data_IF_931332871772
#
_entry.id   IF_931332871772
#
_cell.length_a   1.000
_cell.length_b   1.000
_cell.length_c   1.000
_cell.angle_alpha   90.00
_cell.angle_beta   90.00
_cell.angle_gamma   90.00
#
_symmetry.space_group_name_H-M   'P 1'
#
loop_
_entity.id
_entity.type
_entity.pdbx_description
1 polymer ?
#
# COMPACT_ATOMS: atom_id res chain seq x y z
N UNK A 1 25.54 27.53 -10.55
CA UNK A 1 25.43 25.93 -10.61
C UNK A 1 24.97 25.28 -9.91
N UNK A 2 23.83 25.02 -9.78
CA UNK A 2 23.20 24.96 -7.79
C UNK A 2 23.23 23.40 -8.01
N UNK A 3 24.16 22.52 -7.52
CA UNK A 3 24.40 21.09 -7.25
C UNK A 3 23.10 20.43 -6.59
N UNK A 4 22.84 19.50 -7.41
CA UNK A 4 21.55 18.26 -6.37
C UNK A 4 22.37 18.01 -4.90
N UNK A 5 21.21 18.28 -4.05
CA UNK A 5 21.58 18.03 -2.83
C UNK A 5 20.98 16.09 -2.72
N UNK A 6 22.66 16.16 -2.69
CA UNK A 6 22.00 14.10 -1.72
C UNK A 6 20.96 14.17 -0.86
N UNK A 7 19.46 13.82 -0.62
CA UNK A 7 19.04 13.94 0.04
C UNK A 7 18.72 12.62 0.94
N UNK A 8 19.13 12.24 1.92
CA UNK A 8 19.15 10.71 2.66
C UNK A 8 17.77 9.85 2.83
N UNK A 9 17.55 8.99 1.61
CA UNK A 9 16.29 8.10 1.85
C UNK A 9 15.57 7.55 3.36
N UNK A 10 15.12 8.37 4.40
CA UNK A 10 15.23 7.95 5.26
C UNK A 10 14.22 6.95 5.27
N UNK A 11 14.30 5.30 5.88
CA UNK A 11 13.50 4.57 5.92
C UNK A 11 12.46 4.10 6.89
N UNK A 12 12.87 4.76 8.45
CA UNK A 12 11.97 4.80 9.31
C UNK A 12 12.57 5.45 10.48
N UNK A 13 11.81 6.57 11.23
CA UNK A 13 11.61 7.33 12.36
C UNK A 13 11.13 6.86 13.23
N UNK A 14 11.88 7.29 14.64
CA UNK A 14 12.37 6.72 16.07
C UNK A 14 10.44 7.45 16.33
N UNK A 15 9.56 6.59 16.64
CA UNK A 15 8.22 6.88 17.31
C UNK A 15 8.34 7.98 18.54
N UNK A 16 9.53 7.94 19.06
CA UNK A 16 9.36 8.71 20.32
C UNK A 16 10.00 9.89 20.43
N UNK A 17 10.51 10.47 19.04
CA UNK A 17 10.68 11.56 18.77
C UNK A 17 9.69 12.56 18.99
N UNK A 18 10.18 14.31 19.34
CA UNK A 18 9.01 15.13 19.31
C UNK A 18 8.49 15.38 18.00
N UNK A 19 7.17 15.52 17.98
CA UNK A 19 6.24 15.66 16.57
C UNK A 19 7.03 16.28 15.86
N UNK A 20 7.43 17.67 16.39
CA UNK A 20 8.50 18.86 15.22
C UNK A 20 9.34 18.07 14.42
N UNK A 21 10.24 17.30 15.04
CA UNK A 21 11.43 16.88 14.52
C UNK A 21 10.95 15.47 13.79
N UNK A 22 9.74 15.14 13.99
CA UNK A 22 9.29 13.74 13.20
C UNK A 22 8.86 14.36 11.70
N UNK A 23 8.05 15.29 11.91
CA UNK A 23 7.61 16.13 10.59
C UNK A 23 9.14 16.58 9.88
N UNK A 24 10.02 17.53 10.59
CA UNK A 24 10.98 18.04 9.83
C UNK A 24 11.43 16.76 8.72
N UNK A 25 12.30 15.42 9.72
CA UNK A 25 12.77 14.31 8.82
C UNK A 25 11.78 13.95 8.40
N UNK A 26 10.41 14.05 8.02
CA UNK A 26 9.49 13.33 7.19
C UNK A 26 9.33 14.24 6.04
N UNK A 27 9.65 16.03 5.52
CA UNK A 27 10.21 17.36 5.10
C UNK A 27 11.18 16.52 4.62
N UNK A 28 12.20 16.20 5.14
CA UNK A 28 13.38 15.93 4.80
C UNK A 28 13.15 14.65 3.67
N UNK A 29 12.44 13.36 3.68
CA UNK A 29 11.76 12.75 2.87
C UNK A 29 11.95 12.61 1.92
N UNK A 30 12.54 12.67 0.65
CA UNK A 30 11.90 12.42 -0.55
C UNK A 30 11.11 10.76 -0.81
N UNK A 31 10.05 10.74 -1.00
CA UNK A 31 9.41 9.70 -1.42
C UNK A 31 10.69 8.85 -1.91
N UNK A 32 11.11 7.89 -0.96
CA UNK A 32 12.49 7.27 -1.22
C UNK A 32 12.54 6.68 -2.71
N UNK A 33 13.20 6.89 -3.27
CA UNK A 33 13.05 6.39 -4.95
C UNK A 33 13.69 5.09 -4.93
N UNK A 34 12.81 4.36 -4.37
CA UNK A 34 12.58 2.66 -3.92
C UNK A 34 12.68 1.88 -5.58
N UNK A 35 13.06 2.60 -6.90
CA UNK A 35 13.17 2.06 -8.05
C UNK A 35 14.15 0.76 -7.80
N UNK A 36 13.81 -0.59 -9.07
CA UNK A 36 14.45 -1.85 -8.72
C UNK A 36 16.18 -1.16 -8.80
N UNK A 37 16.35 -0.17 -8.59
CA UNK A 37 18.33 -0.25 -8.14
C UNK A 37 18.44 -0.17 -6.45
N UNK A 38 19.72 -1.01 -6.59
CA UNK A 38 20.38 -1.50 -5.73
C UNK A 38 20.47 -0.17 -4.01
N UNK A 39 20.51 -0.41 -3.05
CA UNK A 39 20.54 0.46 -1.64
C UNK A 39 21.62 1.53 -2.00
N UNK A 40 21.19 2.90 -1.95
CA UNK A 40 22.05 3.71 -2.10
C UNK A 40 23.55 3.74 -2.08
N UNK A 41 24.34 4.08 -2.74
CA UNK A 41 26.17 3.88 -2.34
C UNK A 41 26.37 4.90 -1.37
N UNK A 42 26.99 4.30 -0.14
CA UNK A 42 27.38 5.12 1.18
C UNK A 42 28.46 6.29 0.22
N UNK A 43 27.89 7.42 0.72
CA UNK A 43 29.05 8.72 -0.06
C UNK A 43 30.23 8.23 0.18
N UNK A 44 30.91 8.23 -1.23
CA UNK A 44 32.48 8.08 -1.01
C UNK A 44 33.33 9.55 -0.97
N UNK A 45 33.88 9.03 0.36
CA UNK A 45 35.21 10.12 0.37
C UNK A 45 35.32 11.12 1.80
N UNK A 46 35.92 12.17 1.88
CA UNK A 46 35.67 13.07 3.31
C UNK A 46 34.93 13.94 3.47
N UNK A 47 34.04 14.18 2.31
CA UNK A 47 32.74 15.21 2.23
C UNK A 47 31.72 14.75 2.78
N UNK A 48 31.43 13.33 2.14
CA UNK A 48 30.79 12.54 2.71
C UNK A 48 30.37 12.33 3.96
N UNK A 49 31.37 12.10 4.69
CA UNK A 49 31.03 12.23 6.08
C UNK A 49 30.89 13.78 6.70
N UNK A 50 31.51 14.92 6.39
CA UNK A 50 31.45 16.37 6.16
C UNK A 50 29.42 16.86 6.02
N UNK A 51 29.10 15.89 5.13
CA UNK A 51 27.35 16.20 5.13
C UNK A 51 26.74 16.23 6.23
N UNK A 52 27.31 14.64 6.64
CA UNK A 52 26.71 14.95 8.23
C UNK A 52 26.73 16.05 9.22
N UNK A 53 27.88 16.60 9.42
CA UNK A 53 28.59 17.82 10.34
C UNK A 53 28.13 18.88 10.62
N UNK A 54 26.80 19.49 9.12
CA UNK A 54 26.00 20.39 9.72
C UNK A 54 25.17 20.51 10.79
N UNK A 55 24.54 19.62 11.30
CA UNK A 55 23.69 19.43 12.33
C UNK A 55 24.12 19.24 14.08
N UNK A 56 25.55 19.55 14.22
CA UNK A 56 26.06 19.33 15.79
C UNK A 56 24.79 19.19 16.99
N UNK A 57 23.79 19.81 16.49
CA UNK A 57 22.99 19.78 17.73
C UNK A 57 21.87 18.49 17.80
N UNK A 58 21.45 18.68 16.53
CA UNK A 58 20.63 17.78 15.88
C UNK A 58 21.07 16.45 16.40
N UNK A 59 22.38 16.29 15.23
CA UNK A 59 23.28 15.03 15.45
C UNK A 59 23.34 14.12 16.59
N UNK A 60 23.23 14.74 17.71
CA UNK A 60 23.33 14.09 18.97
C UNK A 60 21.85 14.08 19.88
N UNK A 61 20.94 14.21 19.41
CA UNK A 61 19.59 14.33 19.42
C UNK A 61 18.88 12.99 19.14
N UNK A 62 19.45 12.86 17.80
CA UNK A 62 18.78 11.96 16.14
C UNK A 62 19.73 10.83 16.28
N UNK A 63 21.10 11.09 16.82
CA UNK A 63 22.14 9.89 16.71
C UNK A 63 20.94 8.49 16.91
N UNK A 64 21.07 7.40 15.72
CA UNK A 64 20.29 6.00 15.94
C UNK A 64 18.74 6.55 16.54
N UNK A 65 18.31 7.66 16.00
CA UNK A 65 16.70 7.97 16.11
C UNK A 65 16.02 8.20 14.33
N UNK A 66 16.63 7.71 13.85
CA UNK A 66 16.10 7.78 12.11
C UNK A 66 17.40 6.53 11.90
N UNK A 67 16.97 5.62 10.42
CA UNK A 67 17.02 4.56 9.44
C UNK A 67 16.90 4.96 8.39
N UNK A 68 18.45 5.36 7.67
CA UNK A 68 18.69 5.65 5.89
C UNK A 68 18.28 4.34 5.24
N UNK A 69 18.42 4.49 4.18
CA UNK A 69 18.72 3.48 3.38
C UNK A 69 20.22 2.89 3.12
N UNK A 70 21.42 4.06 3.46
CA UNK A 70 22.89 3.62 3.69
C UNK A 70 23.17 2.51 4.77
N UNK A 71 21.99 2.44 6.01
CA UNK A 71 22.31 1.62 6.92
C UNK A 71 21.88 0.70 6.84
N UNK A 72 21.12 0.20 5.19
CA UNK A 72 20.98 -1.00 4.84
C UNK A 72 21.81 -1.67 3.73
N UNK A 73 22.04 -3.11 3.68
CA UNK A 73 22.66 -3.52 2.81
C UNK A 73 21.56 -4.48 1.84
N UNK A 74 22.00 -4.99 0.65
CA UNK A 74 21.44 -5.19 -0.12
C UNK A 74 19.96 -6.86 0.16
N UNK A 75 20.06 -7.43 1.12
CA UNK A 75 19.00 -8.34 1.91
C UNK A 75 18.09 -7.41 2.68
N UNK A 76 18.95 -6.44 3.15
CA UNK A 76 17.53 -5.61 3.87
C UNK A 76 16.77 -5.06 4.11
N UNK A 77 17.71 -4.67 3.01
CA UNK A 77 16.62 -3.37 2.02
C UNK A 77 15.41 -3.62 1.00
N UNK A 78 15.76 -4.68 0.65
CA UNK A 78 14.30 -5.59 -0.09
C UNK A 78 13.39 -5.94 1.15
N UNK A 79 13.36 -6.31 2.38
CA UNK A 79 12.87 -6.10 3.33
C UNK A 79 12.13 -5.17 3.37
N UNK A 80 12.57 -4.15 3.81
CA UNK A 80 12.37 -2.89 4.08
C UNK A 80 11.21 -2.26 3.25
N UNK A 81 11.96 -2.33 1.60
CA UNK A 81 11.03 -1.74 0.81
C UNK A 81 9.39 -2.86 0.67
N UNK A 82 9.68 -4.05 1.20
CA UNK A 82 8.41 -4.90 1.35
C UNK A 82 7.66 -4.15 2.63
N UNK A 83 7.95 -3.93 3.26
CA UNK A 83 7.33 -3.68 4.91
C UNK A 83 6.98 -2.33 4.47
N UNK A 84 7.70 -1.20 4.51
CA UNK A 84 6.98 0.02 3.68
C UNK A 84 6.13 -0.18 2.97
N UNK A 85 5.99 -0.86 1.48
CA UNK A 85 4.83 -1.10 0.85
C UNK A 85 3.72 -2.00 1.29
N UNK A 86 3.59 -2.65 2.39
CA UNK A 86 2.85 -3.36 3.35
C UNK A 86 2.28 -2.23 4.03
N UNK A 87 2.50 -1.82 4.82
CA UNK A 87 2.70 -0.17 5.53
C UNK A 87 1.61 0.77 5.06
N UNK A 88 2.21 0.88 3.74
CA UNK A 88 1.79 1.93 3.08
C UNK A 88 0.41 1.64 2.46
N UNK A 89 0.39 0.04 2.39
CA UNK A 89 -1.09 -0.43 1.94
C UNK A 89 -2.25 -0.19 3.05
N UNK A 90 -1.37 -0.60 4.41
CA UNK A 90 -2.82 -0.33 5.36
C UNK A 90 -2.88 0.57 5.84
N UNK A 91 -2.17 1.90 5.84
CA UNK A 91 -2.71 3.11 6.37
C UNK A 91 -3.08 4.06 5.46
N UNK A 92 -3.02 3.65 4.05
CA UNK A 92 -3.97 4.18 3.28
C UNK A 92 -4.90 3.75 2.41
N UNK A 93 -5.38 2.47 3.93
CA UNK A 93 -6.75 2.01 3.14
C UNK A 93 -7.52 2.56 3.28
N UNK A 94 -9.03 2.54 2.47
CA UNK A 94 -10.00 3.64 2.82
C UNK A 94 -10.82 3.36 4.27
N UNK A 95 -10.79 2.18 4.65
CA UNK A 95 -11.80 1.53 5.64
C UNK A 95 -11.42 2.47 6.95
N UNK A 96 -9.73 2.43 7.19
CA UNK A 96 -9.23 3.05 8.19
C UNK A 96 -9.79 4.01 8.63
N UNK A 97 -10.30 5.18 7.69
CA UNK A 97 -11.29 6.50 7.43
C UNK A 97 -12.55 6.46 7.91
N UNK A 98 -13.27 4.64 7.63
CA UNK A 98 -14.51 4.92 7.92
C UNK A 98 -15.60 4.78 9.42
N UNK A 99 -14.27 4.65 10.14
CA UNK A 99 -14.96 4.05 11.18
C UNK A 99 -15.18 3.40 12.16
N UNK A 100 -15.37 1.86 11.08
CA UNK A 100 -15.36 0.96 11.40
C UNK A 100 -14.25 -0.18 11.55
N UNK A 101 -13.67 0.58 11.73
CA UNK A 101 -12.25 -0.12 12.20
C UNK A 101 -11.89 0.36 13.65
N UNK A 102 -12.44 -0.30 14.52
CA UNK A 102 -11.83 0.42 15.92
C UNK A 102 -10.59 0.17 16.61
N UNK A 103 -10.03 1.40 16.69
CA UNK A 103 -8.97 2.00 17.68
C UNK A 103 -7.69 2.17 16.12
N UNK A 104 -9.05 2.76 15.10
CA UNK A 104 -7.65 2.89 14.14
C UNK A 104 -6.38 3.63 13.98
N UNK A 105 -6.53 4.54 15.25
CA UNK A 105 -5.65 5.29 15.46
C UNK A 105 -4.42 4.72 16.49
N UNK A 106 -4.69 3.60 17.35
CA UNK A 106 -3.51 2.82 17.73
C UNK A 106 -3.34 2.09 17.10
N UNK A 107 -3.89 1.15 16.01
CA UNK A 107 -3.27 0.80 14.47
C UNK A 107 -2.33 0.99 14.04
N UNK A 108 -2.10 2.82 13.62
CA UNK A 108 -1.55 3.10 12.98
C UNK A 108 -0.12 3.53 13.70
N UNK A 109 -0.46 3.54 14.93
CA UNK A 109 0.82 4.08 16.39
C UNK A 109 1.53 2.88 16.47
N UNK A 110 1.11 1.86 16.54
CA UNK A 110 2.01 0.52 16.34
C UNK A 110 2.26 0.00 15.34
N UNK A 111 1.92 -0.20 14.10
CA UNK A 111 2.77 0.21 12.89
C UNK A 111 3.65 1.29 12.53
N UNK A 112 3.74 2.35 13.45
CA UNK A 112 4.67 3.15 12.81
C UNK A 112 6.26 2.98 13.66
N UNK A 113 5.70 2.09 15.23
CA UNK A 113 6.64 1.24 16.31
C UNK A 113 6.95 0.25 15.72
N UNK A 114 6.04 -0.46 15.14
CA UNK A 114 6.74 -2.13 14.76
C UNK A 114 7.79 -2.05 13.74
N UNK A 115 7.35 -0.70 12.37
CA UNK A 115 8.28 -0.51 11.28
C UNK A 115 9.69 0.30 12.15
N UNK A 116 9.55 1.09 12.88
CA UNK A 116 11.13 1.37 13.90
C UNK A 116 12.00 0.29 13.84
N UNK A 117 10.90 -1.16 14.77
CA UNK A 117 11.41 -1.84 15.45
C UNK A 117 12.36 -2.99 14.21
N UNK A 118 12.06 -2.90 13.28
CA UNK A 118 12.12 -3.20 12.30
C UNK A 118 13.07 -2.84 11.26
N UNK A 119 13.08 -1.49 11.20
CA UNK A 119 14.43 -1.01 10.22
C UNK A 119 15.71 -0.90 11.27
N UNK A 120 15.24 -0.61 12.86
CA UNK A 120 16.34 -0.91 14.00
C UNK A 120 17.54 -1.84 13.65
N UNK A 121 16.48 -3.01 13.62
CA UNK A 121 16.88 -4.50 13.64
C UNK A 121 17.77 -4.47 12.31
N UNK A 122 16.86 -4.55 11.45
CA UNK A 122 17.55 -4.85 10.06
C UNK A 122 19.14 -3.80 9.73
N UNK A 123 19.28 -2.38 10.73
CA UNK A 123 20.09 -2.02 10.34
C UNK A 123 21.17 -2.92 10.83
N UNK A 124 21.04 -2.91 12.38
CA UNK A 124 22.30 -3.71 13.26
C UNK A 124 22.77 -4.80 12.31
N UNK A 125 21.47 -5.50 12.07
CA UNK A 125 21.59 -6.74 10.73
C UNK A 125 23.11 -6.43 9.88
N UNK A 126 22.42 -5.78 9.15
CA UNK A 126 23.61 -5.17 7.89
C UNK A 126 24.87 -4.55 8.30
N UNK A 127 24.78 -3.62 9.60
CA UNK A 127 26.34 -3.41 10.16
C UNK A 127 26.89 -4.61 10.28
N UNK A 128 26.12 -5.81 11.39
CA UNK A 128 27.04 -7.03 11.66
C UNK A 128 27.34 -7.99 10.73
N UNK A 129 26.54 -8.02 9.73
CA UNK A 129 27.33 -8.51 8.43
C UNK A 129 28.14 -8.30 7.51
N UNK A 130 28.22 -6.66 7.64
CA UNK A 130 29.34 -6.34 6.98
C UNK A 130 30.95 -6.21 7.66
N UNK A 131 31.01 -6.23 8.59
CA UNK A 131 31.50 -6.60 9.56
C UNK A 131 31.88 -7.84 9.80
N UNK A 132 31.10 -9.22 9.69
CA UNK A 132 31.47 -10.35 9.18
C UNK A 132 32.15 -10.86 7.83
N UNK A 133 31.71 -9.76 6.82
CA UNK A 133 32.49 -10.10 5.91
C UNK A 133 33.30 -9.73 5.45
N UNK A 134 33.94 -8.43 6.63
CA UNK A 134 35.09 -7.99 6.36
C UNK A 134 36.19 -8.31 6.80
N UNK A 135 35.67 -9.22 8.00
CA UNK A 135 36.47 -10.48 8.73
C UNK A 135 37.02 -11.14 8.00
N UNK A 136 35.68 -12.04 7.27
CA UNK A 136 35.92 -12.82 6.46
C UNK A 136 37.34 -12.84 5.55
N UNK A 137 36.94 -11.11 4.60
CA UNK A 137 37.90 -10.94 3.95
C UNK A 137 39.21 -10.90 4.22
N UNK A 138 39.68 -10.18 5.76
CA UNK A 138 41.12 -10.38 5.90
C UNK A 138 41.69 -11.10 6.69
N UNK A 139 41.02 -12.49 6.79
CA UNK A 139 41.45 -14.01 6.75
C UNK A 139 41.78 -14.72 5.51
N UNK A 140 42.60 -13.76 4.65
CA UNK A 140 43.06 -14.38 3.60
C UNK A 140 43.73 -15.91 3.92
N UNK A 141 44.81 -15.69 5.27
CA UNK A 141 45.24 -17.30 5.09
C UNK A 141 44.65 -18.25 5.56
N UNK A 142 43.19 -17.78 5.97
CA UNK A 142 42.31 -19.15 6.76
C UNK A 142 42.95 -19.50 8.03
N UNK A 143 43.57 -18.50 9.08
CA UNK A 143 44.12 -18.49 10.36
C UNK A 143 43.01 -18.43 11.45
N UNK A 144 41.87 -18.17 11.51
CA UNK A 144 40.48 -18.27 11.67
C UNK A 144 40.34 -19.19 12.00
N UNK A 145 39.83 -20.08 13.19
CA UNK A 145 38.64 -21.81 13.45
C UNK A 145 37.88 -21.27 12.48
N UNK A 146 37.50 -22.02 11.77
CA UNK A 146 36.26 -21.98 11.02
C UNK A 146 34.90 -21.30 12.58
N UNK A 147 35.18 -22.53 13.65
CA UNK A 147 34.26 -22.15 15.07
C UNK A 147 34.51 -21.08 15.14
N UNK A 148 35.43 -19.98 14.98
CA UNK A 148 35.09 -18.78 15.75
C UNK A 148 34.10 -17.72 14.81
N UNK A 149 33.29 -18.18 13.82
CA UNK A 149 32.35 -17.63 13.04
C UNK A 149 31.21 -18.50 13.13
N UNK A 150 31.08 -19.71 13.34
CA UNK A 150 29.36 -20.26 12.93
C UNK A 150 28.76 -19.62 14.52
N UNK A 151 28.97 -19.44 15.39
CA UNK A 151 28.04 -18.67 16.54
C UNK A 151 27.48 -17.67 16.03
N UNK A 152 28.52 -16.78 15.06
CA UNK A 152 28.07 -15.51 14.54
C UNK A 152 27.13 -15.67 13.12
N UNK A 153 27.33 -16.29 12.36
CA UNK A 153 26.51 -16.96 11.35
C UNK A 153 25.62 -17.05 11.78
N UNK A 154 25.69 -18.33 13.13
CA UNK A 154 23.65 -18.99 13.35
C UNK A 154 23.21 -17.67 14.21
N UNK A 155 23.60 -16.46 14.82
CA UNK A 155 23.49 -15.39 15.11
C UNK A 155 22.01 -14.91 13.96
N UNK A 156 22.76 -14.13 13.02
CA UNK A 156 22.66 -13.21 12.13
C UNK A 156 21.98 -13.84 11.22
N UNK A 157 21.72 -15.49 10.90
CA UNK A 157 20.77 -16.23 9.95
C UNK A 157 19.28 -15.97 10.86
N UNK A 158 19.38 -16.77 11.99
CA UNK A 158 18.20 -16.57 13.06
C UNK A 158 17.79 -14.92 12.96
N UNK A 159 18.43 -14.21 12.87
CA UNK A 159 18.17 -12.88 13.26
C UNK A 159 17.39 -12.04 11.53
N UNK A 160 18.07 -12.78 10.89
CA UNK A 160 17.46 -12.41 9.30
C UNK A 160 16.16 -13.30 9.18
N UNK A 161 15.76 -14.62 9.30
CA UNK A 161 14.50 -15.67 9.35
C UNK A 161 13.21 -14.63 10.49
N UNK A 162 13.97 -14.17 11.48
CA UNK A 162 13.01 -13.21 12.16
C UNK A 162 12.80 -11.87 11.39
N UNK A 163 13.54 -11.09 10.73
CA UNK A 163 13.50 -9.84 10.21
C UNK A 163 12.30 -10.48 8.72
N UNK A 164 12.61 -11.50 8.60
CA UNK A 164 11.58 -11.92 7.38
C UNK A 164 10.17 -11.90 7.79
N UNK A 165 9.91 -13.14 8.85
CA UNK A 165 9.05 -13.06 9.49
C UNK A 165 8.25 -11.61 9.90
N UNK A 166 9.05 -10.61 10.40
CA UNK A 166 7.78 -9.45 10.98
C UNK A 166 7.11 -9.21 9.78
N UNK A 167 8.17 -9.09 8.11
CA UNK A 167 8.00 -8.64 7.19
C UNK A 167 6.36 -9.30 6.52
N UNK A 168 6.61 -10.34 6.86
CA UNK A 168 5.18 -11.77 6.05
C UNK A 168 3.99 -11.10 7.14
N UNK A 169 4.42 -11.05 8.65
CA UNK A 169 3.40 -10.48 9.41
C UNK A 169 2.73 -9.17 8.57
N UNK A 170 3.34 -8.03 8.23
CA UNK A 170 2.89 -6.69 7.99
C UNK A 170 1.95 -6.76 6.42
N UNK A 171 2.91 -7.99 5.80
CA UNK A 171 1.59 -8.18 4.38
C UNK A 171 0.36 -9.02 4.69
N UNK A 172 0.39 -9.88 5.43
CA UNK A 172 -0.61 -10.85 5.87
C UNK A 172 -1.93 -9.90 6.34
N UNK A 173 -1.36 -8.49 6.81
CA UNK A 173 -2.18 -7.57 8.02
C UNK A 173 -2.76 -6.31 6.80
N UNK A 174 -1.76 -6.74 5.81
CA UNK A 174 -2.07 -5.40 4.64
C UNK A 174 -3.33 -6.32 3.34
N UNK A 175 -2.96 -7.71 3.78
CA UNK A 175 -4.00 -8.44 2.68
C UNK A 175 -4.78 -8.67 3.43
N UNK A 176 -5.39 -9.09 4.65
CA UNK A 176 -6.19 -8.87 5.71
C UNK A 176 -7.39 -7.72 4.89
N UNK A 177 -6.24 -6.54 5.48
CA UNK A 177 -7.35 -5.50 5.18
C UNK A 177 -7.65 -5.18 3.93
N UNK A 178 -7.18 -5.75 2.69
CA UNK A 178 -7.37 -5.12 1.98
C UNK A 178 -9.01 -6.00 1.33
N UNK A 179 -9.10 -6.96 1.91
CA UNK A 179 -10.45 -8.14 1.94
C UNK A 179 -11.17 -6.99 2.40
N UNK A 180 -10.85 -6.69 3.79
CA UNK A 180 -12.45 -5.80 4.55
C UNK A 180 -12.26 -4.90 3.90
N UNK A 181 -11.56 -4.40 2.94
CA UNK A 181 -12.29 -2.90 2.35
C UNK A 181 -12.60 -3.50 1.05
N UNK A 182 -12.67 -4.72 0.36
CA UNK A 182 -13.58 -5.08 -0.52
C UNK A 182 -14.88 -5.15 -0.18
N UNK A 183 -14.82 -6.06 0.86
CA UNK A 183 -16.33 -6.45 1.43
C UNK A 183 -16.95 -5.03 2.11
N UNK A 184 -16.39 -4.14 2.41
CA UNK A 184 -17.01 -2.58 2.87
C UNK A 184 -17.51 -1.39 1.19
N UNK A 185 -16.17 -1.89 0.18
CA UNK A 185 -16.98 -1.25 -0.43
C UNK A 185 -18.56 -2.26 -1.67
N UNK A 186 -18.76 -3.37 -1.31
CA UNK A 186 -19.85 -4.08 -1.76
C UNK A 186 -20.71 -3.65 -0.67
N UNK A 187 -20.61 -3.55 0.59
CA UNK A 187 -21.48 -3.19 1.10
C UNK A 187 -22.28 -1.81 1.01
N UNK A 188 -21.10 -0.85 0.88
CA UNK A 188 -21.36 0.67 0.14
C UNK A 188 -22.47 0.25 -1.25
N UNK A 189 -21.91 -0.02 -2.07
CA UNK A 189 -22.29 -0.29 -3.39
C UNK A 189 -23.76 -1.15 -3.23
N UNK A 190 -23.97 -1.92 -2.11
CA UNK A 190 -25.33 -2.20 -1.90
C UNK A 190 -26.72 -1.64 -1.03
N UNK A 191 -25.85 -0.22 -0.50
CA UNK A 191 -26.34 0.86 0.31
C UNK A 191 -27.15 1.57 -0.69
N UNK A 192 -26.03 2.31 -1.94
CA UNK A 192 -26.13 2.73 -2.77
C UNK A 192 -27.94 2.07 -3.55
N UNK A 193 -27.36 0.93 -4.14
CA UNK A 193 -28.57 0.21 -4.93
C UNK A 193 -30.12 0.13 -3.76
N UNK A 194 -29.88 -0.11 -2.43
CA UNK A 194 -30.63 0.30 -2.15
C UNK A 194 -31.47 1.55 -1.68
N UNK A 195 -30.99 2.54 -2.33
CA UNK A 195 -31.09 3.67 -2.11
C UNK A 195 -31.90 4.28 -2.97
N UNK A 196 -31.74 3.76 -4.10
CA UNK A 196 -32.24 4.23 -5.75
C UNK A 196 -33.45 3.04 -5.55
N UNK A 197 -33.77 2.25 -4.76
CA UNK A 197 -35.04 1.17 -5.30
C UNK A 197 -36.12 1.46 -5.48
N UNK A 198 -36.92 2.58 -5.11
CA UNK A 198 -37.89 3.09 -5.74
C UNK A 198 -37.78 3.69 -7.27
N UNK A 199 -36.77 4.33 -7.25
CA UNK A 199 -36.15 4.72 -8.66
C UNK A 199 -36.23 3.72 -9.63
N UNK A 200 -35.69 2.22 -9.14
CA UNK A 200 -35.87 1.07 -10.16
C UNK A 200 -37.30 0.30 -10.17
N UNK A 201 -38.28 0.59 -8.89
CA UNK A 201 -39.52 -0.02 -9.44
C UNK A 201 -40.40 0.96 -9.55
N UNK A 202 -39.75 2.14 -9.81
CA UNK A 202 -40.84 3.25 -11.02
C UNK A 202 -40.52 3.02 -12.76
N UNK A 203 -39.66 2.53 -12.90
CA UNK A 203 -38.72 2.17 -14.10
C UNK A 203 -39.18 0.80 -14.68
N UNK A 204 -39.25 -0.08 -13.65
CA UNK A 204 -40.27 -1.26 -14.20
C UNK A 204 -41.59 -1.01 -14.14
N UNK A 205 -42.26 -0.47 -13.32
CA UNK A 205 -43.77 0.04 -13.48
C UNK A 205 -44.04 0.86 -14.86
N UNK A 206 -43.56 1.65 -15.32
CA UNK A 206 -42.79 2.06 -15.88
C UNK A 206 -42.88 1.69 -17.85
N UNK A 207 -41.67 0.54 -17.45
CA UNK A 207 -42.36 -0.55 -18.57
C UNK A 207 -43.14 -1.26 -18.66
N UNK A 208 -43.66 -2.20 -17.41
CA UNK A 208 -44.67 -2.72 -17.52
C UNK A 208 -46.07 -2.03 -18.31
N UNK A 209 -45.76 -0.54 -17.77
CA UNK A 209 -47.21 0.44 -18.08
C UNK A 209 -47.33 0.34 -20.07
N UNK A 210 -45.92 0.52 -20.44
CA UNK A 210 -45.35 1.05 -21.92
C UNK A 210 -45.96 -0.48 -22.55
N UNK A 211 -45.33 -1.52 -22.06
CA UNK A 211 -45.83 -2.70 -22.02
C UNK A 211 -47.17 -3.40 -22.61
N UNK A 212 -47.81 -2.78 -21.78
CA UNK A 212 -49.23 -3.04 -21.85
C UNK A 212 -49.92 -1.81 -22.70
N UNK A 213 -49.44 -0.64 -22.99
CA UNK A 213 -49.96 0.00 -23.79
C UNK A 213 -49.84 -0.40 -25.33
N UNK A 214 -48.52 -1.09 -25.38
CA UNK A 214 -48.39 -1.57 -26.54
C UNK A 214 -49.22 -2.94 -27.27
N UNK A 215 -49.51 -3.55 -26.60
CA UNK A 215 -50.38 -4.73 -26.85
C UNK A 215 -52.03 -4.32 -27.13
N UNK A 216 -52.51 -3.24 -25.83
CA UNK A 216 -53.75 -2.47 -26.13
C UNK A 216 -53.50 -1.70 -27.76
N UNK A 217 -52.88 -1.15 -28.34
CA UNK A 217 -52.65 -0.82 -29.20
C UNK A 217 -52.56 -1.86 -30.53
N UNK A 218 -51.67 -2.64 -30.13
CA UNK A 218 -52.14 -4.06 -31.61
C UNK A 218 -53.75 -4.43 -31.36
N UNK A 219 -54.29 -4.40 -30.68
CA UNK A 219 -55.48 -5.07 -30.55
C UNK A 219 -56.62 -3.64 -31.10
N UNK A 220 -56.07 -2.55 -31.12
CA UNK A 220 -57.01 -1.35 -31.68
C UNK A 220 -56.95 -1.61 -33.17
N UNK A 221 -55.46 -1.91 -33.23
CA UNK A 221 -54.98 -1.85 -34.81
C UNK A 221 -55.65 -3.12 -35.31
N UNK A 222 -55.60 -4.12 -34.91
CA UNK A 222 -56.23 -5.17 -35.71
C UNK A 222 -57.79 -5.03 -35.83
N UNK A 223 -58.24 -4.91 -35.21
CA UNK A 223 -59.84 -4.25 -35.11
C UNK A 223 -60.37 -3.27 -35.99
N UNK A 224 -59.17 -2.19 -36.32
CA UNK A 224 -59.32 -1.42 -37.25
C UNK A 224 -58.95 -1.50 -38.78
N UNK A 225 -57.86 -2.30 -38.76
CA UNK A 225 -57.77 -3.58 -40.19
C UNK A 225 -58.97 -4.40 -40.39
N UNK A 226 -59.45 -5.39 -39.06
CA UNK A 226 -60.64 -5.99 -40.00
C UNK A 226 -61.71 -4.99 -40.46
N UNK A 227 -61.56 -4.12 -39.72
CA UNK A 227 -63.08 -3.08 -40.02
C UNK A 227 -62.82 -2.34 -41.17
N UNK A 228 -61.70 -2.36 -41.57
CA UNK A 228 -61.37 -1.65 -43.20
C UNK A 228 -61.87 -2.66 -44.06
N UNK A 229 -61.05 -3.51 -43.79
CA UNK A 229 -61.55 -4.97 -44.58
C UNK A 229 -63.05 -5.40 -44.59
N UNK A 230 -63.67 -4.97 -43.93
CA UNK A 230 -65.08 -4.98 -43.67
C UNK A 230 -65.78 -3.90 -44.81
N UNK A 231 -65.34 -2.56 -44.47
CA UNK A 231 -65.45 -2.07 -45.39
C UNK A 231 -65.98 -1.51 -46.81
N UNK A 232 -64.23 -2.58 -46.67
CA UNK A 232 -63.91 -2.42 -48.48
C UNK A 232 -64.89 -3.76 -49.12
N UNK A 233 -64.88 -4.64 -48.33
CA UNK A 233 -66.14 -5.83 -48.86
C UNK A 233 -67.24 -5.06 -49.11
N UNK A 234 -67.78 -4.27 -48.55
CA UNK A 234 -69.13 -3.66 -48.48
C UNK A 234 -69.43 -3.27 -49.59
N UNK A 235 -68.43 -1.98 -49.81
CA UNK A 235 -68.20 -1.16 -51.00
C UNK A 235 -68.26 -1.33 -52.43
N UNK A 236 -67.07 -2.87 -52.35
CA UNK A 236 -67.21 -3.50 -53.34
C UNK A 236 -68.83 -4.18 -53.45
N UNK A 237 -69.40 -4.43 -52.75
CA UNK A 237 -70.76 -5.33 -53.11
C UNK A 237 -71.56 -4.53 -53.34
N UNK A 238 -71.36 -3.13 -53.21
CA UNK A 238 -72.61 -1.98 -53.25
C UNK A 238 -72.00 -1.56 -54.54
N UNK A 239 -71.35 -1.85 -55.47
CA UNK A 239 -71.07 -0.98 -56.98
C UNK A 239 -71.05 -2.46 -58.08
N UNK A 240 -71.52 -3.70 -57.81
CA UNK A 240 -72.05 -4.77 -58.26
C UNK A 240 -73.48 -4.64 -58.34
#
# INVERSE_FOLDING_TARGET
>A
MSMPRHRPDIVAVDPELPEDVRQHLRYLRPRPRWGEKRPPEPPKGLLGRIFLFRGKRLRHVVYRRYVTGDDLNEATWHLAQRAEAAKGSIINNPVMYSGLIPHAERLRSELASDLWMFASRAAEWSRMDNIRRQLGKQDHQGLLPTAAFEASDQALEQERAALERLVTGFEDQATQLRAVNDRYKAWLTLQELAGHQDDFRNLLAADAADEHLAEAWGAHYSSAVELAQLLDRELRRAVD
#
